data_IF_478554991031
#
_entry.id   IF_478554991031
#
_cell.length_a   1.000
_cell.length_b   1.000
_cell.length_c   1.000
_cell.angle_alpha   90.00
_cell.angle_beta   90.00
_cell.angle_gamma   90.00
#
_symmetry.space_group_name_H-M   'P 1'
#
loop_
_entity.id
_entity.type
_entity.pdbx_description
1 polymer ?
#
# COMPACT_ATOMS: atom_id res chain seq x y z
N UNK A 1 -9.15 1.02 11.59
CA UNK A 1 -9.86 0.42 10.83
C UNK A 1 -8.72 -0.96 10.93
N UNK A 2 -9.48 -2.15 11.82
CA UNK A 2 -7.76 -2.97 12.27
C UNK A 2 -8.16 -4.42 11.49
N UNK A 3 -8.71 -4.31 10.78
CA UNK A 3 -8.68 -5.97 9.55
C UNK A 3 -8.06 -5.76 8.01
N UNK A 4 -7.39 -4.64 7.62
CA UNK A 4 -6.81 -4.52 6.59
C UNK A 4 -6.37 -5.94 5.71
N UNK A 5 -6.96 -6.17 4.43
CA UNK A 5 -6.35 -7.42 3.78
C UNK A 5 -5.75 -6.58 2.26
N UNK A 6 -5.51 -7.63 1.78
CA UNK A 6 -4.29 -7.45 -0.13
C UNK A 6 -5.05 -7.17 -0.66
N UNK A 7 -6.76 -7.23 -0.28
CA UNK A 7 -7.36 -6.81 -1.39
C UNK A 7 -8.23 -5.29 -1.10
N UNK A 8 -8.02 -4.88 -0.03
CA UNK A 8 -8.33 -3.42 0.64
C UNK A 8 -7.65 -2.59 0.10
N UNK A 9 -7.35 -2.51 -1.40
CA UNK A 9 -6.38 -1.39 -2.26
C UNK A 9 -6.41 0.28 -1.88
N UNK A 10 -7.65 0.52 -1.56
CA UNK A 10 -7.76 2.06 -1.51
C UNK A 10 -7.42 2.49 0.08
N UNK A 11 -7.84 1.36 1.45
CA UNK A 11 -7.04 1.93 2.65
C UNK A 11 -6.38 1.62 2.60
N UNK A 12 -5.28 0.64 2.28
CA UNK A 12 -4.15 0.24 2.30
C UNK A 12 -3.19 1.72 1.45
N UNK A 13 -3.47 2.30 0.47
CA UNK A 13 -3.14 3.44 -0.32
C UNK A 13 -3.18 4.47 0.63
N UNK A 14 -4.30 4.93 1.23
CA UNK A 14 -4.36 6.03 2.26
C UNK A 14 -3.18 6.18 3.34
N UNK A 15 -3.40 4.91 3.66
CA UNK A 15 -2.35 4.61 5.19
C UNK A 15 -1.00 4.84 4.67
N UNK A 16 -0.79 4.00 3.60
CA UNK A 16 0.72 4.03 2.66
C UNK A 16 1.33 5.98 2.39
N UNK A 17 0.33 6.58 1.91
CA UNK A 17 0.07 8.03 1.98
C UNK A 17 0.57 8.81 2.96
N UNK A 18 -0.38 8.56 3.81
CA UNK A 18 -0.14 9.16 5.47
C UNK A 18 1.10 9.04 6.55
N UNK A 19 1.34 7.37 6.19
CA UNK A 19 2.86 7.48 6.99
C UNK A 19 3.64 7.69 6.01
N UNK A 20 4.23 8.05 4.51
CA UNK A 20 4.92 8.08 3.95
C UNK A 20 4.80 9.24 2.76
N UNK A 21 4.48 10.84 3.07
CA UNK A 21 4.02 12.17 2.34
C UNK A 21 4.75 12.47 1.25
N UNK A 22 6.69 11.96 1.89
CA UNK A 22 7.27 12.58 1.05
C UNK A 22 8.15 11.71 0.59
N UNK A 23 7.50 10.46 0.38
CA UNK A 23 7.63 9.00 -0.95
C UNK A 23 7.02 9.33 -2.39
N UNK A 24 7.66 9.58 -3.54
CA UNK A 24 6.54 9.45 -4.95
C UNK A 24 6.65 7.75 -5.31
N UNK A 25 5.21 7.27 -4.99
CA UNK A 25 5.24 6.22 -5.28
C UNK A 25 5.19 5.70 -6.03
N UNK A 26 5.49 6.68 -7.18
CA UNK A 26 5.94 5.85 -9.17
C UNK A 26 7.34 5.27 -9.20
N UNK A 27 8.06 5.67 -8.14
CA UNK A 27 9.44 4.55 -8.07
C UNK A 27 9.88 3.54 -6.92
N UNK A 28 8.45 3.26 -6.27
CA UNK A 28 8.67 2.27 -5.20
C UNK A 28 9.01 1.20 -5.90
N UNK A 29 9.56 0.51 -5.04
CA UNK A 29 9.62 -1.19 -5.80
C UNK A 29 9.10 -1.97 -4.91
N UNK A 30 8.58 -3.08 -6.17
CA UNK A 30 7.46 -4.09 -5.10
C UNK A 30 7.76 -4.83 -3.54
N UNK A 31 9.26 -5.08 -3.67
CA UNK A 31 9.65 -5.12 -2.15
C UNK A 31 9.59 -4.13 -1.29
N UNK A 32 9.53 -3.35 -1.48
CA UNK A 32 9.99 -2.28 -0.33
C UNK A 32 8.34 -1.95 -0.37
N UNK A 33 7.29 -1.66 -1.29
CA UNK A 33 5.99 -1.88 -1.13
C UNK A 33 5.27 -2.70 0.20
N UNK A 34 5.40 -4.08 -0.48
CA UNK A 34 5.06 -5.00 0.67
C UNK A 34 5.68 -5.16 1.80
N UNK A 35 6.73 -4.86 2.23
CA UNK A 35 7.05 -4.56 3.27
C UNK A 35 5.91 -3.29 4.52
N UNK A 36 6.03 -2.45 3.38
CA UNK A 36 5.40 -1.01 4.36
C UNK A 36 3.85 -1.11 4.10
N UNK A 37 3.49 -1.85 3.62
CA UNK A 37 2.08 -2.69 3.46
C UNK A 37 1.97 -4.05 5.18
N UNK A 38 2.89 -4.64 4.99
CA UNK A 38 2.40 -5.50 6.33
C UNK A 38 3.45 -5.02 7.65
N UNK A 39 3.56 -3.62 7.14
CA UNK A 39 4.45 -2.71 8.33
C UNK A 39 2.99 -1.97 8.82
N UNK A 40 1.85 -1.82 8.41
CA UNK A 40 0.60 -0.87 8.74
C UNK A 40 -0.05 -1.66 9.99
N UNK A 41 -0.07 -1.15 10.73
CA UNK A 41 -0.59 -1.12 12.38
C UNK A 41 -2.01 -2.08 11.98
N UNK A 42 -3.11 -1.42 11.04
CA UNK A 42 -4.27 -2.24 10.79
C UNK A 42 -4.18 -3.58 10.01
N UNK A 43 -3.18 -4.12 9.36
CA UNK A 43 -2.80 -4.88 8.44
C UNK A 43 -2.70 -6.71 9.27
N UNK A 44 -3.82 -7.36 8.80
CA UNK A 44 -3.88 -8.49 9.45
C UNK A 44 -4.49 -9.41 8.35
N UNK A 45 -3.58 -9.61 7.03
CA UNK A 45 -3.68 -10.81 5.93
C UNK A 45 -2.18 -11.86 6.00
N UNK A 46 -2.35 -13.05 4.98
CA UNK A 46 -0.92 -13.30 5.25
C UNK A 46 -0.33 -12.81 4.37
N UNK A 47 1.01 -12.80 4.64
CA UNK A 47 2.11 -12.01 4.05
C UNK A 47 2.51 -12.53 2.47
N UNK A 48 2.19 -14.10 2.91
CA UNK A 48 2.50 -14.20 1.33
C UNK A 48 1.44 -14.56 0.22
N UNK A 49 -0.18 -14.17 0.47
CA UNK A 49 -1.10 -13.79 -0.35
C UNK A 49 -0.88 -12.47 -1.60
N UNK A 50 0.27 -11.70 -1.18
CA UNK A 50 0.62 -10.38 -2.47
C UNK A 50 0.89 -11.20 -3.89
N UNK A 51 0.49 -10.83 -4.55
CA UNK A 51 1.11 -10.87 -6.20
C UNK A 51 1.32 -9.10 -6.68
N UNK A 52 2.35 -10.10 -7.45
CA UNK A 52 2.45 -8.37 -8.26
C UNK A 52 1.37 -7.62 -8.81
N UNK A 53 0.42 -8.49 -9.15
CA UNK A 53 -0.95 -7.44 -9.52
C UNK A 53 -1.86 -6.82 -8.28
N UNK A 54 -1.75 -7.06 -7.01
CA UNK A 54 -2.32 -6.36 -5.80
C UNK A 54 -1.26 -5.45 -5.66
N UNK A 55 0.27 -5.51 -6.21
CA UNK A 55 0.96 -4.93 -5.45
C UNK A 55 0.77 -3.40 -6.35
N UNK A 56 0.89 -3.98 -7.52
CA UNK A 56 0.61 -2.52 -8.69
C UNK A 56 -0.51 -2.33 -8.41
N UNK A 57 -1.76 -2.66 -8.03
CA UNK A 57 -3.21 -2.21 -7.54
C UNK A 57 -3.20 -1.14 -6.51
N UNK A 58 -2.19 -1.43 -5.46
CA UNK A 58 -2.06 -0.26 -4.20
C UNK A 58 -1.01 0.64 -4.70
N UNK A 59 0.33 0.39 -5.67
CA UNK A 59 1.23 1.20 -5.79
C UNK A 59 0.20 2.53 -7.11
N UNK A 60 -0.67 1.60 -7.49
CA UNK A 60 -1.31 2.84 -8.78
C UNK A 60 -2.31 3.35 -7.21
N UNK A 61 -3.04 3.13 -6.98
CA UNK A 61 -4.26 3.57 -6.12
C UNK A 61 -3.26 4.71 -4.87
N UNK A 62 -2.15 4.64 -4.61
CA UNK A 62 -1.20 5.58 -3.97
C UNK A 62 -0.69 6.87 -4.78
N UNK A 63 -0.52 6.50 -6.00
CA UNK A 63 0.16 7.72 -6.88
C UNK A 63 -1.47 8.25 -6.98
N UNK A 64 -2.47 7.34 -7.48
CA UNK A 64 -3.92 8.64 -7.46
C UNK A 64 -4.08 9.61 -6.24
N UNK A 65 -3.82 9.03 -4.94
CA UNK A 65 -3.85 9.54 -4.18
C UNK A 65 -3.05 10.74 -3.83
N UNK A 66 -1.59 9.99 -3.99
CA UNK A 66 -0.11 11.34 -4.21
C UNK A 66 -0.69 12.50 -4.73
N UNK A 67 -1.26 12.48 -6.20
CA UNK A 67 -1.42 13.24 -7.30
C UNK A 67 -3.11 14.10 -6.60
N UNK A 68 -3.03 13.93 -5.93
CA UNK A 68 -4.85 14.88 -5.65
C UNK A 68 -4.16 15.75 -4.44
N UNK A 69 -3.46 15.86 -3.49
CA UNK A 69 -2.61 16.71 -2.58
C UNK A 69 -1.94 17.61 -3.51
#
# INVERSE_FOLDING_TARGET
MDNLKWTDVPDIAIELFEKHEDVDPRYIRFTDLHKWVMALEGFNDDPDRSNEKILEAIQMAWIEEADLD
#
